data_IF_048296113176
#
_entry.id   IF_048296113176
#
_cell.length_a   1.000
_cell.length_b   1.000
_cell.length_c   1.000
_cell.angle_alpha   90.00
_cell.angle_beta   90.00
_cell.angle_gamma   90.00
#
_symmetry.space_group_name_H-M   'P 1'
#
loop_
_entity.id
_entity.type
_entity.pdbx_description
1 polymer ?
#
# COMPACT_ATOMS: atom_id res chain seq x y z
N UNK A 1 -12.48 51.41 8.42
CA UNK A 1 -13.20 50.07 9.28
C UNK A 1 -13.65 49.03 8.15
N UNK A 2 -12.94 47.83 8.25
CA UNK A 2 -13.38 47.36 7.19
C UNK A 2 -13.62 45.62 7.96
N UNK A 3 -14.78 45.57 8.01
CA UNK A 3 -15.57 44.06 8.78
C UNK A 3 -14.95 43.15 7.95
N UNK A 4 -14.17 41.88 8.16
CA UNK A 4 -14.23 41.04 7.58
C UNK A 4 -14.89 40.14 8.60
N UNK A 5 -16.24 39.37 8.28
CA UNK A 5 -16.82 38.32 8.46
C UNK A 5 -16.03 37.18 8.14
N UNK A 6 -15.35 36.32 8.71
CA UNK A 6 -15.19 35.05 8.51
C UNK A 6 -16.14 34.07 8.67
N UNK A 7 -16.65 33.65 7.86
CA UNK A 7 -17.20 32.67 7.76
C UNK A 7 -16.99 31.21 8.55
N UNK A 8 -17.92 31.26 9.45
CA UNK A 8 -17.82 29.72 10.28
C UNK A 8 -17.95 28.28 9.70
N UNK A 9 -17.25 27.40 8.78
CA UNK A 9 -17.49 26.13 8.71
C UNK A 9 -17.29 24.91 9.77
N UNK A 10 -18.85 24.47 10.13
CA UNK A 10 -18.82 23.02 10.90
C UNK A 10 -18.87 22.29 9.82
N UNK A 11 -17.37 21.59 9.80
CA UNK A 11 -17.67 19.95 9.04
C UNK A 11 -18.62 18.83 10.23
N UNK A 12 -20.11 18.83 9.68
CA UNK A 12 -20.60 17.91 10.26
C UNK A 12 -20.63 16.75 9.31
N UNK A 13 -20.05 16.14 9.82
CA UNK A 13 -19.87 14.69 9.06
C UNK A 13 -21.24 13.86 8.94
N UNK A 14 -21.95 14.23 8.31
CA UNK A 14 -23.58 13.27 8.01
C UNK A 14 -23.03 11.80 7.50
N UNK A 15 -22.89 10.81 8.21
CA UNK A 15 -22.78 9.04 7.64
C UNK A 15 -24.10 8.69 6.89
N UNK A 16 -24.52 9.64 5.71
CA UNK A 16 -25.69 9.11 5.33
C UNK A 16 -25.50 9.29 4.05
N UNK A 17 -25.51 8.22 2.95
CA UNK A 17 -25.21 7.56 1.52
C UNK A 17 -25.96 8.66 0.71
N UNK A 18 -25.59 10.11 0.40
CA UNK A 18 -25.94 10.27 -0.81
C UNK A 18 -26.04 9.63 -2.16
N UNK A 19 -27.02 9.09 -2.52
CA UNK A 19 -26.91 8.51 -4.21
C UNK A 19 -26.95 9.60 -5.44
N UNK A 20 -25.96 10.22 -5.78
CA UNK A 20 -26.27 11.41 -6.93
C UNK A 20 -26.23 10.65 -7.85
N UNK A 21 -27.28 10.89 -8.33
CA UNK A 21 -28.34 10.28 -9.91
C UNK A 21 -27.74 11.72 -10.60
N UNK A 22 -26.64 11.51 -10.86
CA UNK A 22 -26.63 12.79 -12.45
C UNK A 22 -26.16 12.30 -13.43
N UNK A 23 -26.31 12.42 -14.69
CA UNK A 23 -25.59 12.13 -15.69
C UNK A 23 -24.52 13.38 -15.91
N UNK A 24 -23.40 12.33 -15.79
CA UNK A 24 -21.95 13.01 -15.43
C UNK A 24 -21.50 12.75 -17.73
N UNK A 25 -21.60 14.20 -18.20
CA UNK A 25 -21.00 13.37 -19.73
C UNK A 25 -19.64 13.79 -19.49
N UNK A 26 -18.62 13.25 -19.88
CA UNK A 26 -17.48 13.10 -20.04
C UNK A 26 -17.29 13.27 -21.74
N UNK A 27 -16.33 14.44 -22.13
CA UNK A 27 -15.84 14.40 -23.86
C UNK A 27 -14.97 13.50 -23.99
N UNK A 28 -14.48 12.63 -24.69
CA UNK A 28 -13.50 12.30 -25.11
C UNK A 28 -12.96 12.67 -25.45
N UNK A 29 -11.07 12.45 -24.55
CA UNK A 29 -9.70 12.84 -25.08
C UNK A 29 -9.54 12.09 -26.12
N UNK A 30 -9.01 12.30 -27.24
CA UNK A 30 -8.26 11.59 -28.01
C UNK A 30 -7.06 10.52 -27.90
N UNK A 31 -7.24 9.85 -27.32
CA UNK A 31 -5.58 8.98 -27.32
C UNK A 31 -5.39 8.05 -28.80
N UNK A 32 -4.45 8.65 -29.54
CA UNK A 32 -3.99 8.11 -30.63
C UNK A 32 -3.16 7.00 -29.99
N UNK A 33 -3.42 5.81 -29.82
CA UNK A 33 -2.67 4.36 -29.40
C UNK A 33 -3.60 2.84 -29.47
N UNK A 34 -3.32 2.48 -30.27
CA UNK A 34 -4.52 1.38 -30.72
C UNK A 34 -4.19 0.13 -29.26
N UNK A 35 -5.19 0.26 -28.47
CA UNK A 35 -5.68 -0.61 -27.74
C UNK A 35 -6.35 -1.85 -28.41
N UNK A 36 -5.29 -2.97 -28.14
CA UNK A 36 -5.97 -4.38 -28.67
C UNK A 36 -6.70 -5.13 -27.16
N UNK A 37 -8.11 -4.96 -27.45
CA UNK A 37 -9.35 -5.71 -26.70
C UNK A 37 -8.90 -7.49 -26.76
N UNK A 38 -9.13 -7.99 -25.83
CA UNK A 38 -8.97 -9.24 -25.33
C UNK A 38 -10.26 -9.50 -24.91
N UNK A 39 -11.41 -10.00 -25.84
CA UNK A 39 -13.01 -10.53 -25.15
C UNK A 39 -12.50 -11.75 -24.63
N UNK A 40 -12.80 -11.39 -23.27
CA UNK A 40 -13.16 -12.57 -22.56
C UNK A 40 -14.32 -12.03 -21.40
N UNK A 41 -16.05 -12.54 -21.99
CA UNK A 41 -16.74 -12.84 -20.56
C UNK A 41 -16.40 -12.71 -19.06
N UNK A 42 -17.21 -11.76 -18.53
CA UNK A 42 -17.23 -11.56 -16.69
C UNK A 42 -17.88 -10.10 -16.56
N UNK A 43 -19.46 -10.07 -16.65
CA UNK A 43 -19.93 -8.43 -15.97
C UNK A 43 -19.68 -8.72 -14.29
N UNK A 44 -18.55 -8.32 -14.11
CA UNK A 44 -18.40 -8.13 -12.89
C UNK A 44 -19.29 -6.51 -12.64
N UNK A 45 -20.14 -6.80 -11.42
CA UNK A 45 -20.90 -5.45 -10.95
C UNK A 45 -19.49 -4.61 -10.50
N UNK A 46 -19.39 -3.38 -10.72
CA UNK A 46 -19.05 -2.29 -10.09
C UNK A 46 -19.23 -2.26 -8.93
N UNK A 47 -19.07 -2.56 -8.24
CA UNK A 47 -19.06 -2.68 -6.32
C UNK A 47 -18.27 -1.04 -6.24
N UNK A 48 -18.96 -0.13 -5.37
CA UNK A 48 -17.96 1.17 -5.43
C UNK A 48 -16.52 0.72 -5.04
N UNK A 49 -15.63 1.11 -6.30
CA UNK A 49 -14.26 0.92 -6.37
C UNK A 49 -13.71 1.70 -5.88
N UNK A 50 -13.23 0.34 -4.82
CA UNK A 50 -11.91 1.17 -3.74
C UNK A 50 -10.85 1.62 -4.35
N UNK A 51 -10.63 2.77 -3.61
CA UNK A 51 -9.16 4.01 -4.53
C UNK A 51 -8.13 2.94 -4.42
N UNK A 52 -8.00 3.43 -5.59
CA UNK A 52 -6.34 2.97 -5.93
C UNK A 52 -5.27 2.93 -5.02
N UNK A 53 -4.40 2.11 -4.80
CA UNK A 53 -3.71 2.75 -3.48
C UNK A 53 -2.22 3.82 -3.97
N UNK A 54 -2.14 4.77 -3.28
CA UNK A 54 -1.28 5.61 -3.18
C UNK A 54 0.02 5.07 -2.32
N UNK A 55 1.23 4.49 -3.09
CA UNK A 55 2.23 4.21 -2.62
C UNK A 55 3.27 4.95 -2.42
N UNK A 56 3.25 6.65 -2.95
CA UNK A 56 4.15 7.62 -2.25
C UNK A 56 5.45 6.90 -2.78
N UNK A 57 6.34 7.54 -1.92
CA UNK A 57 7.93 7.32 -1.99
C UNK A 57 8.30 5.85 -0.66
N UNK A 58 7.21 5.21 -0.76
CA UNK A 58 7.72 4.20 0.22
C UNK A 58 7.88 2.98 0.21
N UNK A 59 8.03 2.87 -1.44
CA UNK A 59 8.99 1.65 -1.97
C UNK A 59 10.19 1.94 -2.08
N UNK A 60 10.69 3.34 -2.05
CA UNK A 60 12.59 3.87 -1.99
C UNK A 60 12.86 3.18 -0.54
N UNK A 61 11.82 3.31 0.46
CA UNK A 61 12.37 3.24 1.98
C UNK A 61 12.43 1.75 2.10
N UNK A 62 11.80 0.68 1.14
CA UNK A 62 12.03 -0.61 1.40
C UNK A 62 13.57 -1.05 0.82
N UNK A 63 13.98 -0.73 -0.09
CA UNK A 63 14.65 -0.61 -0.94
C UNK A 63 16.46 0.17 -0.56
N UNK A 64 16.09 0.99 0.86
CA UNK A 64 17.49 1.74 1.60
C UNK A 64 17.30 2.89 0.23
N UNK A 65 16.97 3.42 -0.29
CA UNK A 65 16.86 4.55 -0.89
C UNK A 65 16.35 5.90 -0.39
N UNK A 66 16.32 5.91 0.97
CA UNK A 66 15.66 7.35 1.76
C UNK A 66 16.99 8.05 2.03
N UNK A 67 16.31 9.31 2.20
CA UNK A 67 17.59 9.99 2.25
C UNK A 67 17.14 11.15 3.18
N UNK A 68 18.33 11.99 4.03
CA UNK A 68 17.77 12.77 5.01
C UNK A 68 18.21 12.34 6.31
N UNK A 69 16.85 12.20 7.54
CA UNK A 69 17.48 12.22 8.90
C UNK A 69 18.21 10.69 9.00
N UNK A 70 18.81 10.70 10.08
CA UNK A 70 19.48 9.06 10.01
C UNK A 70 19.24 8.25 10.83
N UNK A 71 17.85 8.33 11.57
CA UNK A 71 16.78 7.42 12.02
C UNK A 71 16.27 6.55 10.69
N UNK A 72 15.67 7.28 9.71
CA UNK A 72 15.35 6.63 8.40
C UNK A 72 16.33 6.20 7.31
N UNK A 73 17.84 6.26 7.36
CA UNK A 73 18.62 5.94 6.69
C UNK A 73 18.59 4.66 7.24
N UNK A 74 19.24 4.62 9.01
CA UNK A 74 19.10 3.07 9.70
C UNK A 74 17.86 2.09 9.53
N UNK A 75 16.87 2.52 9.32
CA UNK A 75 15.33 1.82 9.56
C UNK A 75 15.73 1.06 7.71
N UNK A 76 16.10 1.81 6.59
CA UNK A 76 15.84 1.31 5.43
C UNK A 76 17.05 0.71 5.22
N UNK A 77 17.98 1.07 5.46
CA UNK A 77 19.48 -0.33 5.45
C UNK A 77 18.83 -1.55 6.15
N UNK A 78 18.42 -1.51 6.77
CA UNK A 78 17.45 -2.79 7.48
C UNK A 78 16.66 -3.35 6.48
N UNK A 79 15.79 -2.82 6.38
CA UNK A 79 14.79 -2.97 5.03
C UNK A 79 15.42 -3.97 3.99
N UNK A 80 16.48 -2.93 3.39
CA UNK A 80 17.39 -3.40 2.15
C UNK A 80 18.28 -4.82 2.45
N UNK A 81 18.72 -5.06 3.60
CA UNK A 81 19.29 -6.12 4.24
C UNK A 81 18.23 -7.35 4.32
N UNK A 82 17.06 -7.28 4.55
CA UNK A 82 16.23 -8.31 4.55
C UNK A 82 16.13 -8.85 3.61
N UNK A 83 15.55 -7.68 2.61
CA UNK A 83 15.18 -7.81 1.17
C UNK A 83 16.26 -8.53 0.61
N UNK A 84 17.25 -7.90 0.14
CA UNK A 84 18.45 -8.15 -0.71
C UNK A 84 19.14 -8.89 -0.31
N UNK A 85 19.53 -9.28 1.09
CA UNK A 85 20.84 -9.84 1.61
C UNK A 85 19.74 -11.22 2.17
N UNK A 86 18.82 -11.32 2.30
CA UNK A 86 18.26 -12.94 3.07
C UNK A 86 17.19 -13.05 2.46
N UNK A 87 16.19 -12.47 1.57
CA UNK A 87 15.76 -12.63 0.67
C UNK A 87 15.77 -12.84 -1.12
N UNK A 88 16.82 -12.40 -1.23
CA UNK A 88 17.45 -12.20 -2.79
C UNK A 88 16.77 -11.52 -3.56
N UNK A 89 15.50 -10.76 -2.89
CA UNK A 89 15.14 -9.45 -3.94
C UNK A 89 15.59 -8.22 -3.79
N UNK A 90 16.43 -8.31 -4.99
CA UNK A 90 17.47 -7.01 -5.08
C UNK A 90 16.22 -5.48 -5.51
N UNK A 91 16.57 -4.49 -5.79
CA UNK A 91 16.15 -3.41 -6.49
C UNK A 91 15.90 -3.27 -7.57
N UNK A 92 15.25 -4.04 -8.63
CA UNK A 92 14.79 -4.04 -10.29
C UNK A 92 13.57 -3.67 -10.73
N UNK A 93 13.63 -2.84 -11.61
CA UNK A 93 11.88 -2.90 -11.91
C UNK A 93 10.79 -3.86 -11.94
N UNK A 94 10.89 -5.34 -11.80
CA UNK A 94 10.29 -6.35 -11.88
C UNK A 94 9.99 -6.82 -10.31
N UNK A 95 11.44 -7.02 -9.21
CA UNK A 95 10.54 -6.76 -8.14
C UNK A 95 9.90 -5.56 -7.45
N UNK A 96 10.10 -4.60 -7.42
CA UNK A 96 9.80 -3.65 -7.50
C UNK A 96 7.91 -3.79 -8.31
N UNK A 97 7.69 -4.00 -8.91
CA UNK A 97 6.25 -4.02 -9.55
C UNK A 97 5.61 -5.47 -8.83
N UNK A 98 6.46 -6.69 -8.68
CA UNK A 98 6.00 -7.98 -7.88
C UNK A 98 5.70 -7.63 -5.96
N UNK A 99 5.88 -6.61 -5.27
CA UNK A 99 6.24 -6.11 -4.49
C UNK A 99 4.68 -5.01 -4.62
N UNK A 100 4.84 -4.27 -5.12
CA UNK A 100 3.25 -3.23 -5.44
C UNK A 100 2.39 -4.24 -5.90
N UNK A 101 2.15 -5.23 -6.76
CA UNK A 101 1.14 -6.02 -7.02
C UNK A 101 0.90 -6.61 -5.97
N UNK A 102 2.11 -7.72 -4.75
CA UNK A 102 1.63 -8.06 -3.22
C UNK A 102 0.86 -6.91 -2.70
N UNK A 103 1.14 -5.72 -2.26
CA UNK A 103 0.71 -4.63 -1.29
C UNK A 103 -0.74 -4.25 -1.78
N UNK A 104 -0.90 -3.89 -3.32
CA UNK A 104 -2.12 -3.62 -3.79
C UNK A 104 -3.28 -4.57 -3.82
N UNK A 105 -2.64 -7.01 -4.28
CA UNK A 105 -3.41 -7.47 -3.40
C UNK A 105 -3.98 -7.80 -2.30
N UNK A 106 -3.14 -6.96 -1.44
CA UNK A 106 -3.41 -6.82 0.33
C UNK A 106 -4.57 -6.13 0.58
N UNK A 107 -3.87 -4.97 0.12
CA UNK A 107 -5.20 -3.34 0.07
C UNK A 107 -6.54 -4.04 -0.60
N UNK A 108 -7.09 -4.24 -1.58
CA UNK A 108 -8.05 -4.81 -1.84
C UNK A 108 -8.35 -5.76 -0.87
N UNK A 109 -8.12 -6.98 -0.29
CA UNK A 109 -8.17 -8.04 0.62
C UNK A 109 -9.03 -7.77 1.80
N UNK A 110 -10.22 -8.12 2.19
CA UNK A 110 -10.32 -7.38 3.74
C UNK A 110 -9.75 -8.20 4.67
N UNK A 111 -9.64 -9.90 3.94
CA UNK A 111 -8.78 -10.31 5.30
C UNK A 111 -7.25 -10.35 5.28
N UNK A 112 -6.88 -9.43 4.63
CA UNK A 112 -5.61 -8.62 4.90
C UNK A 112 -5.52 -8.13 6.30
N UNK A 113 -6.43 -7.27 6.87
CA UNK A 113 -6.54 -6.61 8.15
C UNK A 113 -6.37 -7.03 9.15
N UNK A 114 -5.29 -6.84 9.25
CA UNK A 114 -4.43 -7.25 10.89
C UNK A 114 -5.56 -6.38 12.38
N UNK A 115 -5.49 -4.78 11.76
CA UNK A 115 -5.68 -4.11 12.96
C UNK A 115 -6.12 -2.94 12.04
N UNK A 116 -7.62 -2.20 13.16
CA UNK A 116 -7.71 -0.99 13.09
C UNK A 116 -7.83 -0.20 14.07
N UNK A 117 -7.01 1.30 14.03
CA UNK A 117 -6.98 1.95 15.73
C UNK A 117 -7.30 3.24 14.71
N UNK A 118 -7.74 3.74 16.01
CA UNK A 118 -7.11 5.63 15.85
C UNK A 118 -5.89 5.80 15.93
N UNK A 119 -5.50 6.67 15.25
CA UNK A 119 -3.58 7.20 15.16
C UNK A 119 -3.98 8.78 15.24
N UNK A 120 -2.83 9.30 16.12
CA UNK A 120 -2.79 10.97 16.01
C UNK A 120 -1.60 11.21 15.13
N UNK A 121 -1.32 12.67 15.22
CA UNK A 121 0.08 13.18 14.64
C UNK A 121 -0.42 14.30 15.07
N UNK A 122 1.00 15.14 15.34
CA UNK A 122 1.40 16.68 15.55
C UNK A 122 1.71 17.38 14.17
N UNK A 123 0.60 18.06 13.36
CA UNK A 123 1.34 18.59 12.12
C UNK A 123 1.96 19.72 12.21
N UNK A 124 3.36 19.52 12.21
CA UNK A 124 4.74 20.91 12.84
C UNK A 124 4.86 22.13 11.88
N UNK A 125 3.86 21.77 10.30
CA UNK A 125 3.62 22.35 9.48
C UNK A 125 3.16 23.37 9.65
N UNK A 126 1.57 23.21 10.15
CA UNK A 126 0.68 23.65 10.62
C UNK A 126 0.51 25.02 11.67
N UNK A 127 0.09 26.20 11.34
CA UNK A 127 0.28 27.56 12.13
C UNK A 127 -0.57 26.40 13.61
N UNK A 128 0.29 26.86 14.71
CA UNK A 128 -0.64 26.39 15.95
C UNK A 128 -0.31 24.93 16.12
N UNK A 129 0.17 23.99 15.51
CA UNK A 129 0.36 22.34 15.12
C UNK A 129 -0.44 21.78 15.81
N UNK A 130 -1.57 22.20 15.37
CA UNK A 130 -2.55 21.21 16.02
C UNK A 130 -2.42 19.36 15.51
N UNK A 131 -2.67 18.46 16.52
CA UNK A 131 -2.94 17.21 16.61
C UNK A 131 -4.21 16.69 15.86
N UNK A 132 -3.86 15.93 14.42
CA UNK A 132 -4.75 15.54 13.99
C UNK A 132 -4.81 14.31 14.00
N UNK A 133 -6.01 13.70 13.82
CA UNK A 133 -6.80 12.12 14.35
C UNK A 133 -7.24 11.89 13.07
N UNK A 134 -6.79 10.40 12.62
CA UNK A 134 -6.81 9.43 11.27
C UNK A 134 -7.16 7.89 11.66
N UNK A 135 -7.93 7.40 10.86
CA UNK A 135 -8.28 6.06 11.19
C UNK A 135 -6.94 5.03 10.50
N UNK A 136 -6.25 4.39 11.26
CA UNK A 136 -5.00 3.67 10.70
C UNK A 136 -5.57 1.82 10.02
N UNK A 137 -5.30 1.31 8.99
CA UNK A 137 -5.33 0.27 8.90
C UNK A 137 -4.04 -0.65 8.89
N UNK A 138 -3.80 -1.63 9.49
CA UNK A 138 -2.65 -2.33 9.39
C UNK A 138 -3.22 -3.43 8.39
N UNK A 139 -2.21 -3.95 7.37
CA UNK A 139 -2.55 -5.39 6.70
C UNK A 139 -1.18 -5.72 6.30
N UNK A 140 -1.70 -7.39 6.34
CA UNK A 140 -0.07 -8.24 6.72
C UNK A 140 -0.60 -9.10 5.26
N UNK A 141 0.84 -8.79 4.63
CA UNK A 141 0.58 -9.79 3.52
C UNK A 141 2.09 -10.40 3.53
N UNK A 142 2.20 -11.83 2.74
CA UNK A 142 3.52 -12.39 2.88
C UNK A 142 4.29 -12.88 0.98
N UNK A 143 5.61 -11.98 1.38
CA UNK A 143 6.20 -12.20 -0.13
C UNK A 143 7.31 -12.74 -0.11
N UNK A 144 7.59 -13.82 -1.28
CA UNK A 144 8.68 -14.79 -1.34
C UNK A 144 9.88 -14.40 -2.52
N UNK A 145 11.16 -14.12 -1.98
CA UNK A 145 11.99 -14.03 -2.72
C UNK A 145 12.31 -15.35 -3.19
N UNK A 146 13.77 -15.31 -3.90
CA UNK A 146 14.24 -16.24 -4.13
C UNK A 146 15.08 -17.71 -2.93
N UNK A 147 15.27 -17.04 -2.03
CA UNK A 147 15.95 -17.70 -0.78
C UNK A 147 15.00 -17.72 0.25
N UNK A 148 14.02 -17.26 0.71
CA UNK A 148 12.81 -17.27 1.26
C UNK A 148 12.20 -16.33 1.61
N UNK A 149 10.76 -16.38 2.12
CA UNK A 149 9.70 -15.29 2.70
C UNK A 149 9.63 -14.78 3.69
N UNK A 150 9.03 -13.79 3.72
CA UNK A 150 8.92 -13.03 4.69
C UNK A 150 7.42 -12.01 4.56
N UNK A 151 7.22 -11.57 6.27
CA UNK A 151 5.66 -11.27 6.41
C UNK A 151 5.73 -9.52 6.02
N UNK A 152 5.17 -8.96 5.30
CA UNK A 152 5.12 -7.74 4.92
C UNK A 152 4.30 -6.97 5.52
N UNK A 153 4.08 -6.14 6.69
CA UNK A 153 3.25 -5.42 7.23
C UNK A 153 3.42 -3.98 6.61
N UNK A 154 1.79 -3.39 6.55
CA UNK A 154 1.58 -2.30 5.87
C UNK A 154 0.65 -1.26 6.41
N UNK A 155 0.85 0.00 6.94
CA UNK A 155 0.21 1.06 7.51
C UNK A 155 -0.42 1.91 6.64
N UNK A 156 -1.91 1.95 6.33
CA UNK A 156 -2.58 3.01 5.58
C UNK A 156 -3.90 4.04 6.01
N UNK A 157 -3.63 4.55 6.05
CA UNK A 157 -4.88 6.18 6.01
C UNK A 157 -5.71 6.02 4.46
N UNK A 158 -6.96 5.62 4.93
CA UNK A 158 -7.60 5.27 3.63
C UNK A 158 -6.73 4.68 2.46
N UNK A 159 -6.29 5.15 1.36
CA UNK A 159 -5.85 4.67 0.14
C UNK A 159 -4.25 5.10 0.14
N UNK A 160 -3.78 5.76 1.12
CA UNK A 160 -2.29 6.32 1.45
C UNK A 160 -1.53 5.61 2.44
N UNK A 161 -0.07 4.86 1.57
CA UNK A 161 0.69 3.81 2.50
C UNK A 161 1.18 4.81 3.46
N UNK A 162 1.13 5.02 4.58
CA UNK A 162 1.94 5.17 5.38
C UNK A 162 3.02 4.88 6.23
N UNK A 163 3.12 3.69 6.38
CA UNK A 163 4.32 2.77 6.34
C UNK A 163 4.00 1.07 5.77
N UNK A 164 5.50 0.82 5.90
CA UNK A 164 6.27 -0.58 5.48
C UNK A 164 6.62 -0.83 6.50
N UNK A 165 6.68 -2.20 7.28
CA UNK A 165 7.88 -2.99 7.76
C UNK A 165 7.96 -4.39 7.08
N UNK A 166 8.92 -4.82 7.18
CA UNK A 166 9.49 -6.31 6.31
C UNK A 166 9.97 -6.69 7.63
N UNK A 167 8.74 -8.01 8.03
CA UNK A 167 9.02 -8.80 9.45
C UNK A 167 10.06 -9.92 8.91
N UNK A 168 10.71 -10.49 9.13
CA UNK A 168 11.30 -11.47 9.37
C UNK A 168 10.80 -12.80 9.71
N UNK A 169 10.30 -13.32 8.42
CA UNK A 169 10.12 -15.06 9.16
C UNK A 169 10.84 -15.88 9.31
N UNK A 170 10.41 -16.95 10.04
CA UNK A 170 11.30 -18.15 10.14
C UNK A 170 11.59 -18.58 8.58
N UNK A 171 13.04 -18.61 8.06
CA UNK A 171 12.97 -19.66 6.46
C UNK A 171 12.91 -20.60 6.66
N UNK A 172 11.17 -20.59 6.11
CA UNK A 172 10.75 -21.91 5.47
C UNK A 172 11.47 -21.89 3.79
N UNK A 173 12.44 -22.60 3.10
CA UNK A 173 12.94 -22.66 1.80
C UNK A 173 11.93 -23.56 1.18
N UNK A 174 11.66 -22.99 0.39
CA UNK A 174 10.90 -23.88 -0.79
C UNK A 174 11.65 -25.46 -1.14
N UNK A 175 11.42 -26.28 -0.14
CA UNK A 175 11.59 -27.88 -0.63
C UNK A 175 11.18 -27.79 -2.30
N UNK A 176 12.57 -28.45 -3.30
CA UNK A 176 12.33 -28.57 -4.51
C UNK A 176 11.50 -30.00 -4.58
N UNK A 177 10.78 -30.03 -5.89
CA UNK A 177 10.15 -31.56 -6.03
C UNK A 177 11.02 -32.41 -6.05
N UNK A 178 12.21 -32.38 -6.33
CA UNK A 178 13.39 -33.52 -5.97
C UNK A 178 13.44 -33.70 -4.50
N UNK A 179 13.14 -32.78 -3.59
CA UNK A 179 13.45 -33.02 -2.17
C UNK A 179 12.79 -33.70 -1.41
N UNK A 180 11.74 -33.35 -2.23
CA UNK A 180 10.08 -34.33 -1.54
C UNK A 180 9.96 -35.57 -2.31
N UNK A 181 10.64 -35.69 -3.45
CA UNK A 181 10.16 -36.96 -3.79
C UNK A 181 11.46 -37.82 -3.47
N UNK A 182 12.58 -37.29 -3.09
CA UNK A 182 13.47 -37.60 -1.92
C UNK A 182 12.88 -38.69 -0.47
N UNK A 183 12.47 -38.09 -0.14
CA UNK A 183 11.78 -38.43 1.48
C UNK A 183 10.22 -39.33 1.17
N UNK A 184 9.62 -39.50 0.29
CA UNK A 184 8.35 -40.63 0.06
C UNK A 184 9.08 -41.51 -0.62
N UNK A 185 10.68 -41.70 -0.91
CA UNK A 185 11.19 -43.01 -1.20
C UNK A 185 11.54 -43.79 -0.13
N UNK A 186 11.46 -43.93 1.14
CA UNK A 186 12.03 -44.80 2.26
C UNK A 186 10.36 -45.87 2.73
#
# INVERSE_FOLDING_TARGET
MISNKLYGYKLVYTNEPKVLTGNVSVSPIKWKGKAKIIKGRGSVAKGAGKAEPDFGKKLDYLFGKATGNQHNLERTAGMKSELAKKMGITDTPENREYIMQKIRESYLDNSSISKVEQMSYVAKELPGKPTLNWTGTTRETFIMGPDRGAMLQTLWDDNVLKNIIVRGGKGVKPQTIEEILSQIKK
#
